data_IF_674592395931
#
_entry.id   IF_674592395931
#
_cell.length_a   1.000
_cell.length_b   1.000
_cell.length_c   1.000
_cell.angle_alpha   90.00
_cell.angle_beta   90.00
_cell.angle_gamma   90.00
#
_symmetry.space_group_name_H-M   'P 1'
#
loop_
_entity.id
_entity.type
_entity.pdbx_description
1 polymer ?
#
# COMPACT_ATOMS: atom_id res chain seq x y z
N UNK A 1 -10.59 -19.80 -9.42
CA UNK A 1 -11.74 -19.36 -8.40
C UNK A 1 -10.82 -18.79 -6.30
N UNK A 2 -11.25 -17.62 -6.15
CA UNK A 2 -11.11 -17.48 -4.87
C UNK A 2 -11.84 -18.29 -4.22
N UNK A 3 -10.74 -18.89 -3.26
CA UNK A 3 -11.30 -19.77 -1.63
C UNK A 3 -11.86 -19.05 -1.08
N UNK A 4 -12.82 -19.53 -0.26
CA UNK A 4 -13.99 -19.39 0.78
C UNK A 4 -13.09 -19.09 2.00
N UNK A 5 -12.97 -17.76 2.62
CA UNK A 5 -12.19 -17.51 3.96
C UNK A 5 -11.28 -16.49 3.78
N UNK A 6 -10.92 -16.00 2.74
CA UNK A 6 -10.37 -14.67 2.19
C UNK A 6 -10.94 -13.43 1.41
N UNK A 7 -11.66 -12.58 2.15
CA UNK A 7 -12.09 -11.16 1.91
C UNK A 7 -10.95 -10.22 1.66
N UNK A 8 -10.96 -9.81 0.12
CA UNK A 8 -10.55 -8.40 -0.14
C UNK A 8 -10.97 -7.51 0.36
N UNK A 9 -10.11 -6.88 0.98
CA UNK A 9 -10.62 -5.87 1.72
C UNK A 9 -10.94 -4.36 0.80
N UNK A 10 -12.13 -3.32 0.91
CA UNK A 10 -11.81 -1.74 0.21
C UNK A 10 -11.39 -1.18 1.50
N UNK A 11 -10.39 0.01 0.98
CA UNK A 11 -9.98 1.09 1.25
C UNK A 11 -10.08 2.23 1.06
N UNK A 12 -10.24 2.91 1.86
CA UNK A 12 -9.66 5.06 1.03
C UNK A 12 -8.43 5.21 1.83
N UNK A 13 -7.73 5.80 0.80
CA UNK A 13 -6.38 6.16 1.39
C UNK A 13 -6.35 7.72 0.40
N UNK A 14 -6.03 8.59 2.11
CA UNK A 14 -6.24 9.98 1.85
C UNK A 14 -4.33 9.90 1.56
N UNK A 15 -3.45 10.78 0.63
CA UNK A 15 -2.35 11.13 1.23
C UNK A 15 -2.35 12.06 0.64
N UNK A 16 -1.32 13.50 1.89
CA UNK A 16 -1.04 14.97 1.77
C UNK A 16 0.51 14.83 1.77
N UNK A 17 0.93 15.56 0.63
CA UNK A 17 2.22 15.50 0.45
C UNK A 17 2.51 16.49 -0.11
N UNK A 18 3.74 16.94 0.28
CA UNK A 18 4.24 18.39 -0.63
C UNK A 18 5.60 17.92 -1.93
N UNK A 19 5.54 19.06 -2.72
CA UNK A 19 6.35 18.79 -4.05
C UNK A 19 7.00 20.05 -4.33
N UNK A 20 8.37 20.52 -3.80
CA UNK A 20 8.76 21.47 -4.08
C UNK A 20 8.14 23.13 -2.97
N UNK A 21 7.78 22.46 -1.70
CA UNK A 21 6.78 23.61 -0.84
C UNK A 21 5.23 23.67 -1.39
N UNK A 22 4.72 23.15 -2.63
CA UNK A 22 3.32 23.21 -2.87
C UNK A 22 2.81 22.01 -2.05
N UNK A 23 1.53 22.26 -1.52
CA UNK A 23 0.27 20.98 -0.82
C UNK A 23 -0.28 20.06 -1.65
N UNK A 24 -0.29 19.11 -2.21
CA UNK A 24 -1.19 18.03 -2.41
C UNK A 24 -1.60 17.27 -1.77
N UNK A 25 -2.87 16.93 -2.43
CA UNK A 25 -3.80 15.90 -1.53
C UNK A 25 -4.66 14.81 -2.35
N UNK A 26 -4.53 13.78 -2.70
CA UNK A 26 -4.84 12.74 -3.18
C UNK A 26 -5.48 11.58 -2.78
N UNK A 27 -6.78 11.29 -3.03
CA UNK A 27 -7.39 10.52 -2.42
C UNK A 27 -7.38 8.93 -3.13
N UNK A 28 -7.43 7.69 -2.40
CA UNK A 28 -6.96 6.41 -3.38
C UNK A 28 -8.12 5.40 -2.90
N UNK A 29 -9.02 4.68 -3.66
CA UNK A 29 -9.52 3.39 -3.47
C UNK A 29 -9.00 2.43 -4.06
N UNK A 30 -8.61 1.74 -2.64
CA UNK A 30 -7.72 0.65 -2.65
C UNK A 30 -8.46 -1.01 -2.54
N UNK A 31 -8.43 -1.71 -3.12
CA UNK A 31 -8.60 -3.02 -3.15
C UNK A 31 -7.30 -3.83 -2.14
N UNK A 32 -7.32 -4.31 -1.31
CA UNK A 32 -5.79 -5.29 -0.60
C UNK A 32 -6.75 -6.69 -1.13
N UNK A 33 -5.72 -8.04 -1.53
CA UNK A 33 -6.08 -8.61 -1.98
C UNK A 33 -4.91 -9.29 -1.06
N UNK A 34 -5.13 -10.16 -0.12
CA UNK A 34 -3.80 -11.43 0.32
C UNK A 34 -3.73 -12.49 -0.72
N UNK A 35 -2.67 -12.64 -0.78
CA UNK A 35 -1.48 -13.57 -1.46
C UNK A 35 -1.80 -14.86 -0.46
N UNK A 36 -2.74 -16.31 -1.71
CA UNK A 36 -3.00 -17.20 -1.36
C UNK A 36 -1.92 -18.12 -0.56
N UNK A 37 -0.62 -18.10 -1.06
CA UNK A 37 0.62 -19.00 -0.45
C UNK A 37 1.30 -18.57 0.57
N UNK A 38 1.31 -17.33 1.03
CA UNK A 38 2.26 -16.78 1.75
C UNK A 38 1.85 -15.59 2.39
N UNK A 39 1.55 -16.09 4.14
CA UNK A 39 1.48 -15.20 4.86
C UNK A 39 2.03 -13.25 5.25
N UNK A 40 1.20 -12.70 5.25
CA UNK A 40 1.71 -11.18 5.46
C UNK A 40 2.42 -10.30 3.78
N UNK A 41 1.86 -11.18 3.24
CA UNK A 41 1.77 -10.94 1.49
C UNK A 41 0.62 -10.37 0.69
N UNK A 42 0.98 -9.17 0.05
CA UNK A 42 -0.69 -8.59 -0.37
C UNK A 42 -0.46 -8.11 -1.48
N UNK A 43 -1.67 -8.17 -2.73
CA UNK A 43 -1.46 -7.34 -3.81
C UNK A 43 -2.52 -6.27 -3.50
N UNK A 44 -2.15 -5.28 -4.08
CA UNK A 44 -3.11 -4.43 -3.47
C UNK A 44 -3.37 -2.92 -4.72
N UNK A 45 -4.74 -2.94 -5.75
CA UNK A 45 -4.39 -2.27 -6.56
C UNK A 45 -5.50 -1.12 -6.03
N UNK A 46 -5.23 0.23 -6.52
CA UNK A 46 -5.71 1.19 -6.30
C UNK A 46 -5.97 1.95 -7.14
N UNK A 47 -7.17 2.91 -6.97
CA UNK A 47 -7.52 3.76 -7.91
C UNK A 47 -7.45 5.55 -7.67
N UNK A 48 -6.72 6.34 -8.37
CA UNK A 48 -6.95 7.89 -7.98
C UNK A 48 -8.33 8.31 -8.24
N UNK A 49 -8.90 8.97 -6.80
CA UNK A 49 -10.25 9.62 -6.81
C UNK A 49 -9.98 10.42 -8.22
N UNK A 50 -10.89 10.74 -8.94
CA UNK A 50 -11.00 11.72 -10.27
C UNK A 50 -9.84 11.74 -11.09
N UNK A 51 -9.33 10.38 -11.21
CA UNK A 51 -8.44 10.14 -11.95
C UNK A 51 -8.65 8.74 -13.12
N UNK A 52 -7.98 8.57 -14.42
CA UNK A 52 -8.15 7.01 -14.78
C UNK A 52 -6.65 6.40 -14.17
N UNK A 53 -6.01 7.19 -13.31
CA UNK A 53 -4.34 6.41 -12.57
C UNK A 53 -4.45 5.11 -12.14
N UNK A 54 -4.06 4.55 -11.94
CA UNK A 54 -4.07 2.78 -11.80
C UNK A 54 -2.86 2.66 -10.98
N UNK A 55 -2.64 2.42 -10.06
CA UNK A 55 -1.83 1.62 -9.15
C UNK A 55 -1.30 0.59 -8.75
N UNK A 56 -0.31 -0.23 -9.08
CA UNK A 56 -0.08 -1.48 -8.58
C UNK A 56 0.87 -2.01 -7.00
N UNK A 57 0.72 -2.62 -6.41
CA UNK A 57 1.13 -2.64 -5.03
C UNK A 57 1.50 -4.00 -4.57
N UNK A 58 2.86 -4.71 -4.62
CA UNK A 58 2.80 -5.92 -3.85
C UNK A 58 3.44 -5.47 -2.93
N UNK A 59 2.89 -6.06 -1.51
CA UNK A 59 3.55 -5.66 -0.50
C UNK A 59 3.80 -7.18 0.45
N UNK A 60 5.01 -6.70 1.12
CA UNK A 60 5.07 -7.92 2.00
C UNK A 60 5.55 -7.57 3.50
N UNK A 61 5.13 -8.20 4.77
CA UNK A 61 5.30 -7.46 5.97
C UNK A 61 6.56 -8.41 6.14
N UNK A 62 7.85 -8.05 6.13
CA UNK A 62 9.23 -8.57 6.94
C UNK A 62 9.25 -8.88 8.11
N UNK A 63 8.78 -7.89 8.87
CA UNK A 63 9.14 -8.19 10.04
C UNK A 63 8.41 -7.16 10.99
N UNK A 64 7.36 -7.55 12.01
CA UNK A 64 6.88 -6.48 12.80
C UNK A 64 6.92 -7.04 14.44
N UNK A 65 6.86 -6.07 15.24
CA UNK A 65 6.25 -6.63 16.90
C UNK A 65 4.87 -6.70 17.09
N UNK A 66 3.88 -6.33 15.70
CA UNK A 66 2.13 -5.76 15.88
C UNK A 66 2.59 -4.91 17.22
N UNK A 67 2.90 -3.63 17.51
CA UNK A 67 2.60 -2.98 18.79
C UNK A 67 3.17 -1.71 18.20
N UNK A 68 4.61 -1.62 17.84
CA UNK A 68 5.33 -0.45 17.89
C UNK A 68 5.83 0.07 16.50
N UNK A 69 6.32 -1.20 15.78
CA UNK A 69 6.87 -1.29 14.19
C UNK A 69 6.39 -1.96 12.86
N UNK A 70 6.74 -2.10 12.02
CA UNK A 70 6.68 -2.75 10.76
C UNK A 70 7.49 -2.42 9.98
N UNK A 71 8.06 -3.48 8.93
CA UNK A 71 8.93 -3.37 8.24
C UNK A 71 8.13 -4.02 7.10
N UNK A 72 8.16 -3.46 5.76
CA UNK A 72 7.40 -3.84 4.79
C UNK A 72 8.72 -3.42 3.58
N UNK A 73 8.53 -4.54 2.50
CA UNK A 73 8.75 -4.45 1.01
C UNK A 73 7.64 -4.35 0.31
N UNK A 74 8.03 -2.99 -0.32
CA UNK A 74 6.54 -2.80 -1.21
C UNK A 74 7.49 -2.39 -2.74
N UNK A 75 6.81 -3.31 -3.77
CA UNK A 75 6.67 -3.27 -5.32
C UNK A 75 5.79 -2.68 -5.53
N UNK A 76 5.77 -1.03 -6.35
CA UNK A 76 4.78 -0.32 -6.72
C UNK A 76 5.13 -0.05 -8.41
N UNK A 77 3.83 -0.26 -8.84
CA UNK A 77 3.89 -0.73 -10.48
C UNK A 77 3.14 0.79 -10.87
N UNK A 78 3.54 1.46 -11.52
CA UNK A 78 2.94 2.72 -12.41
C UNK A 78 2.81 2.84 -13.96
N UNK A 79 1.38 2.49 -14.44
CA UNK A 79 2.03 1.92 -15.63
C UNK A 79 3.02 0.97 -16.41
N UNK A 80 4.15 1.34 -16.51
CA UNK A 80 5.44 0.74 -16.93
C UNK A 80 6.60 0.99 -16.27
N UNK A 81 6.41 1.85 -15.42
CA UNK A 81 7.10 2.38 -13.94
C UNK A 81 7.71 1.56 -12.94
N UNK A 82 8.12 0.91 -12.66
CA UNK A 82 8.63 -0.21 -11.35
C UNK A 82 9.26 0.53 -10.31
N UNK A 83 9.01 0.75 -9.27
CA UNK A 83 10.16 1.05 -8.20
C UNK A 83 9.69 -0.36 -7.07
N UNK A 84 11.07 -0.35 -6.20
CA UNK A 84 11.09 -1.08 -5.37
C UNK A 84 11.44 -0.31 -4.42
N UNK A 85 11.17 -0.72 -3.14
CA UNK A 85 11.49 -0.01 -1.27
C UNK A 85 10.93 -0.70 -0.18
N UNK A 86 12.01 -0.29 0.07
CA UNK A 86 11.28 -0.89 2.00
C UNK A 86 10.69 0.59 2.65
N UNK A 87 10.12 -0.13 3.86
CA UNK A 87 9.29 1.27 4.65
C UNK A 87 9.13 0.24 5.66
N UNK A 88 9.70 1.75 6.67
CA UNK A 88 9.50 1.52 7.91
C UNK A 88 8.69 2.06 8.55
N UNK A 89 8.17 1.85 9.43
CA UNK A 89 6.68 1.93 10.14
C UNK A 89 6.52 2.18 11.47
N UNK A 90 6.72 3.08 12.09
CA UNK A 90 6.27 3.37 13.50
C UNK A 90 5.49 3.90 13.88
N UNK A 91 4.55 3.67 15.41
CA UNK A 91 3.84 4.33 16.01
C UNK A 91 3.94 5.51 16.19
N UNK A 92 5.31 5.52 16.79
CA UNK A 92 5.76 7.34 17.11
C UNK A 92 6.49 7.76 16.61
N UNK A 93 6.40 8.96 15.79
CA UNK A 93 6.85 9.78 15.04
C UNK A 93 7.82 10.27 15.68
N UNK A 94 8.98 10.56 15.65
CA UNK A 94 9.68 11.03 16.35
C UNK A 94 9.43 13.01 15.57
N UNK A 95 9.62 13.32 16.69
CA UNK A 95 9.04 14.71 16.15
C UNK A 95 10.46 15.91 15.79
#
# INVERSE_FOLDING_TARGET
ALRPGWTSTKTVVTSDYKIGGQLHHTDLNCINTPKTDSKGQFSVECEVKGNTTKIQLETSVIATDNEKYALLQTCTKIGSSIADNILVLQTNKIA
#
